data_IF_356000691980
#
_entry.id   IF_356000691980
#
_cell.length_a   1.000
_cell.length_b   1.000
_cell.length_c   1.000
_cell.angle_alpha   90.00
_cell.angle_beta   90.00
_cell.angle_gamma   90.00
#
_symmetry.space_group_name_H-M   'P 1'
#
loop_
_entity.id
_entity.type
_entity.pdbx_description
1 polymer ?
#
# COMPACT_ATOMS: atom_id res chain seq x y z
N UNK A 1 -23.32 7.08 -16.96
CA UNK A 1 -23.09 5.91 -16.39
C UNK A 1 -21.69 5.98 -15.03
N UNK A 2 -21.75 5.47 -14.56
CA UNK A 2 -20.48 5.98 -13.33
C UNK A 2 -19.80 4.03 -12.89
N UNK A 3 -19.22 4.10 -14.09
CA UNK A 3 -18.31 2.69 -13.64
C UNK A 3 -17.40 2.25 -12.39
N UNK A 4 -17.27 1.29 -11.85
CA UNK A 4 -16.50 1.48 -10.61
C UNK A 4 -15.16 1.78 -10.37
N UNK A 5 -15.48 2.87 -9.73
CA UNK A 5 -14.34 3.71 -9.94
C UNK A 5 -12.77 3.21 -8.67
N UNK A 6 -13.00 2.49 -8.48
CA UNK A 6 -12.06 1.90 -7.11
C UNK A 6 -11.62 0.63 -7.60
N UNK A 7 -10.58 0.56 -7.79
CA UNK A 7 -10.35 -1.14 -8.26
C UNK A 7 -9.12 -1.83 -6.76
N UNK A 8 -9.56 -2.94 -6.51
CA UNK A 8 -8.18 -3.59 -5.53
C UNK A 8 -7.72 -5.24 -6.25
N UNK A 9 -6.83 -5.48 -5.63
CA UNK A 9 -6.14 -6.72 -5.87
C UNK A 9 -7.31 -7.69 -4.61
N UNK A 10 -7.37 -8.95 -4.51
CA UNK A 10 -7.30 -9.80 -3.50
C UNK A 10 -6.39 -9.91 -2.56
N UNK A 11 -6.86 -9.99 -1.38
CA UNK A 11 -5.94 -10.24 -0.33
C UNK A 11 -4.62 -11.25 -0.28
N UNK A 12 -3.35 -10.48 -0.73
CA UNK A 12 -2.35 -11.58 -1.20
C UNK A 12 -1.56 -11.63 -0.19
N UNK A 13 -0.76 -13.08 -0.45
CA UNK A 13 -0.07 -13.07 1.20
C UNK A 13 1.28 -13.00 1.28
N UNK A 14 1.83 -12.38 1.54
CA UNK A 14 3.20 -12.23 1.14
C UNK A 14 4.11 -12.68 2.10
N UNK A 15 3.76 -13.54 3.58
CA UNK A 15 4.24 -14.54 4.24
C UNK A 15 3.26 -14.94 4.58
N UNK A 16 3.69 -16.47 5.59
CA UNK A 16 2.49 -17.04 6.33
C UNK A 16 1.84 -16.31 7.53
N UNK A 17 2.44 -15.35 8.07
CA UNK A 17 1.50 -14.02 8.79
C UNK A 17 1.18 -13.29 8.08
N UNK A 18 1.74 -12.75 6.98
CA UNK A 18 1.07 -10.96 6.56
C UNK A 18 0.38 -11.22 5.52
N UNK A 19 -0.53 -10.25 5.14
CA UNK A 19 -1.23 -10.40 3.93
C UNK A 19 -1.21 -8.57 3.38
N UNK A 20 -1.26 -8.67 2.51
CA UNK A 20 -1.34 -7.38 1.17
C UNK A 20 -2.58 -7.01 0.45
N UNK A 21 -3.19 -5.91 0.96
CA UNK A 21 -4.14 -5.52 -0.02
C UNK A 21 -3.76 -4.04 -0.88
N UNK A 22 -3.81 -3.89 -2.48
CA UNK A 22 -3.81 -2.75 -3.24
C UNK A 22 -4.52 -2.54 -3.62
N UNK A 23 -4.95 -1.05 -3.64
CA UNK A 23 -6.15 -0.07 -4.05
C UNK A 23 -5.70 0.85 -4.80
N UNK A 24 -6.63 1.00 -5.82
CA UNK A 24 -6.42 2.76 -6.67
C UNK A 24 -7.66 2.42 -7.47
N UNK A 25 -7.80 4.10 -7.11
CA UNK A 25 -9.28 4.89 -7.61
C UNK A 25 -8.89 5.64 -8.62
N UNK A 26 -9.50 5.42 -9.77
CA UNK A 26 -10.00 6.04 -11.27
C UNK A 26 -10.51 7.53 -11.19
N UNK A 27 -10.28 8.36 -11.21
CA UNK A 27 -10.60 10.34 -11.45
C UNK A 27 -10.73 10.51 -12.65
N UNK A 28 -12.16 10.81 -12.91
CA UNK A 28 -12.04 11.93 -13.95
C UNK A 28 -10.99 13.01 -14.41
N UNK A 29 -10.50 13.47 -13.38
CA UNK A 29 -8.80 14.47 -13.25
C UNK A 29 -7.99 13.09 -12.38
N UNK A 30 -6.73 13.49 -12.83
CA UNK A 30 -6.06 13.14 -11.91
C UNK A 30 -5.81 13.59 -10.51
N UNK A 31 -6.18 14.60 -10.40
CA UNK A 31 -6.51 15.11 -8.53
C UNK A 31 -7.05 14.18 -8.15
N UNK A 32 -8.52 13.49 -8.92
CA UNK A 32 -9.45 12.28 -8.05
C UNK A 32 -9.00 10.87 -8.19
N UNK A 33 -7.70 10.65 -8.69
CA UNK A 33 -7.12 9.83 -8.86
C UNK A 33 -5.88 9.41 -7.33
N UNK A 34 -5.90 8.16 -6.67
CA UNK A 34 -5.66 7.66 -5.59
C UNK A 34 -4.94 6.55 -5.63
N UNK A 35 -3.78 5.93 -5.20
CA UNK A 35 -3.28 4.61 -4.77
C UNK A 35 -3.30 4.41 -3.55
N UNK A 36 -3.20 3.25 -3.27
CA UNK A 36 -3.35 2.69 -1.55
C UNK A 36 -3.19 1.58 -1.64
N UNK A 37 -2.85 1.29 -0.15
CA UNK A 37 -1.79 -0.09 -0.01
C UNK A 37 -1.82 -0.21 1.52
N UNK A 38 -2.28 -1.43 2.26
CA UNK A 38 -2.06 -1.96 3.46
C UNK A 38 -1.67 -3.05 3.83
N UNK A 39 -0.68 -3.13 4.50
CA UNK A 39 0.21 -4.17 5.01
C UNK A 39 -0.55 -4.74 6.20
N UNK A 40 -1.06 -5.94 6.80
CA UNK A 40 -1.68 -6.66 7.69
C UNK A 40 -0.68 -7.67 8.25
N UNK A 41 -0.91 -8.06 9.70
CA UNK A 41 -0.79 -9.55 10.14
C UNK A 41 -1.89 -10.04 10.58
N UNK A 42 -1.94 -11.38 10.35
CA UNK A 42 -2.97 -11.98 10.88
C UNK A 42 -2.56 -12.88 12.13
N UNK A 43 -3.93 -12.28 12.90
CA UNK A 43 -3.86 -13.24 14.40
C UNK A 43 -4.46 -14.51 14.40
N UNK A 44 -4.39 -15.37 15.36
CA UNK A 44 -4.28 -16.82 15.50
C UNK A 44 -5.80 -16.91 14.88
N UNK A 45 -6.86 -16.10 15.29
CA UNK A 45 -8.20 -16.07 15.07
C UNK A 45 -8.80 -15.91 13.30
N UNK A 46 -7.84 -15.23 12.79
CA UNK A 46 -7.56 -15.22 11.26
C UNK A 46 -8.12 -13.70 10.77
N UNK A 47 -8.30 -12.76 12.17
CA UNK A 47 -8.49 -11.72 12.38
C UNK A 47 -7.27 -10.75 11.74
N UNK A 48 -7.37 -9.82 10.76
CA UNK A 48 -6.27 -8.84 10.28
C UNK A 48 -5.99 -7.54 11.50
N UNK A 49 -4.78 -7.10 11.63
CA UNK A 49 -4.54 -6.28 12.08
C UNK A 49 -3.75 -5.29 11.22
N UNK A 50 -4.18 -4.03 11.36
CA UNK A 50 -3.27 -2.94 9.98
C UNK A 50 -1.95 -3.03 10.77
N UNK A 51 -0.76 -3.07 10.10
CA UNK A 51 0.67 -2.57 10.71
C UNK A 51 0.88 -1.13 9.42
N UNK A 52 0.67 -1.05 8.60
CA UNK A 52 0.81 -0.02 7.68
C UNK A 52 0.01 0.20 6.71
N UNK A 53 -0.94 1.32 6.34
CA UNK A 53 -1.22 2.07 5.12
C UNK A 53 -0.67 2.67 4.84
N UNK A 54 -0.57 2.60 2.77
CA UNK A 54 0.06 3.48 2.53
C UNK A 54 -0.60 4.80 1.53
N UNK A 55 -0.68 5.80 1.39
CA UNK A 55 -1.70 6.25 0.72
C UNK A 55 -0.87 7.03 -0.56
N UNK A 56 -0.75 6.96 -1.94
CA UNK A 56 -0.38 7.98 -2.65
C UNK A 56 -2.17 8.95 -3.38
N UNK A 57 -1.57 10.47 -3.70
CA UNK A 57 -2.18 11.61 -3.97
C UNK A 57 -1.57 12.23 -4.89
N UNK A 58 -1.82 12.09 -6.18
CA UNK A 58 -0.83 13.05 -7.22
C UNK A 58 -1.29 14.16 -7.43
N UNK A 59 -2.08 14.96 -6.93
CA UNK A 59 -2.50 16.51 -6.59
C UNK A 59 -1.88 17.31 -5.48
N UNK A 60 -1.97 16.93 -4.25
CA UNK A 60 -2.04 17.77 -3.17
C UNK A 60 -1.12 17.15 -2.21
N UNK A 61 -1.31 15.56 -1.85
CA UNK A 61 -0.06 15.08 -0.65
C UNK A 61 0.73 14.64 -1.18
N UNK A 62 0.81 14.29 -2.09
CA UNK A 62 1.80 13.20 -2.61
C UNK A 62 1.75 11.63 -1.91
N UNK A 63 3.07 11.03 -1.53
CA UNK A 63 2.69 10.10 -0.51
C UNK A 63 2.79 10.27 0.72
N UNK A 64 1.82 9.61 1.56
CA UNK A 64 1.62 9.78 2.91
C UNK A 64 1.32 8.08 3.64
N UNK A 65 1.59 7.99 4.69
CA UNK A 65 1.31 6.86 5.75
C UNK A 65 0.35 6.74 7.36
N UNK A 66 -0.08 5.51 7.35
CA UNK A 66 -0.26 5.38 8.96
C UNK A 66 0.39 3.99 9.32
N UNK A 67 0.33 4.33 10.75
CA UNK A 67 0.91 3.56 11.09
C UNK A 67 0.14 3.19 13.12
N UNK A 68 -0.10 1.79 13.45
CA UNK A 68 -0.18 2.10 14.72
C UNK A 68 0.61 2.35 15.49
N UNK A 69 0.05 3.00 16.72
CA UNK A 69 1.22 4.17 17.65
C UNK A 69 1.23 2.08 19.24
N UNK A 70 2.23 2.60 19.23
CA UNK A 70 2.16 1.86 20.81
C UNK A 70 2.22 2.35 22.07
N UNK A 71 0.99 3.38 21.91
CA UNK A 71 0.69 4.11 22.81
C UNK A 71 -0.80 3.97 23.72
N UNK A 72 -0.62 4.56 25.13
CA UNK A 72 -2.33 4.17 25.44
C UNK A 72 -3.52 5.32 25.85
N UNK A 73 -3.24 6.65 24.50
CA UNK A 73 -4.01 6.84 23.35
C UNK A 73 -3.74 6.07 22.34
N UNK A 74 -5.17 5.50 21.67
CA UNK A 74 -5.43 5.51 19.87
C UNK A 74 -5.10 6.31 19.27
N UNK A 75 -3.91 6.69 18.28
CA UNK A 75 -3.81 7.39 17.82
C UNK A 75 -3.50 6.74 16.53
N UNK A 76 -4.12 5.38 15.62
CA UNK A 76 -4.49 4.64 14.62
C UNK A 76 -4.95 6.00 13.91
N UNK A 77 -5.32 6.83 13.73
CA UNK A 77 -5.66 7.72 12.62
C UNK A 77 -4.67 9.01 12.06
N UNK A 78 -3.39 8.59 13.01
CA UNK A 78 -2.54 9.75 12.94
C UNK A 78 -1.65 9.42 11.28
N UNK A 79 -2.13 10.30 10.13
CA UNK A 79 -1.19 10.43 9.04
C UNK A 79 0.14 11.10 9.33
N UNK A 80 1.28 10.14 8.89
CA UNK A 80 2.48 10.91 8.48
C UNK A 80 2.71 11.55 7.40
N UNK A 81 2.51 12.68 7.56
CA UNK A 81 2.44 12.71 5.87
C UNK A 81 4.35 13.18 5.58
N UNK A 82 4.89 13.31 4.41
CA UNK A 82 5.93 13.29 4.54
C UNK A 82 6.70 12.25 5.56
N UNK A 83 6.86 11.76 6.28
CA UNK A 83 7.75 10.87 7.34
C UNK A 83 8.76 10.88 7.02
N UNK A 84 9.87 11.73 7.82
CA UNK A 84 11.56 12.15 6.85
C UNK A 84 12.08 10.45 7.02
N UNK A 85 11.62 10.20 9.03
CA UNK A 85 12.14 8.93 9.34
C UNK A 85 11.66 7.54 8.37
N UNK A 86 10.75 7.68 7.60
CA UNK A 86 10.59 6.08 6.59
C UNK A 86 11.20 6.85 5.37
N UNK A 87 11.61 7.77 4.95
CA UNK A 87 12.35 8.61 4.11
C UNK A 87 11.57 8.34 2.81
N UNK A 88 9.99 8.16 2.46
CA UNK A 88 8.72 8.33 2.16
C UNK A 88 9.23 9.22 1.03
N UNK A 89 9.86 8.95 -0.21
CA UNK A 89 10.06 10.23 -1.34
C UNK A 89 8.16 10.04 -2.21
N UNK A 90 8.19 11.09 -2.29
CA UNK A 90 6.86 11.37 -3.46
C UNK A 90 7.43 11.80 -5.06
N UNK A 91 7.48 10.70 -5.50
CA UNK A 91 7.60 10.40 -7.34
C UNK A 91 6.74 11.58 -7.79
N UNK A 92 7.57 12.30 -8.73
CA UNK A 92 6.45 13.32 -9.65
C UNK A 92 6.08 12.36 -10.61
N UNK A 93 4.78 13.30 -11.66
CA UNK A 93 4.45 12.40 -12.94
C UNK A 93 3.70 10.96 -12.48
N UNK A 94 3.75 10.39 -11.32
CA UNK A 94 2.82 8.82 -11.46
C UNK A 94 1.52 9.38 -11.42
N UNK A 95 0.91 8.42 -12.53
CA UNK A 95 -0.51 8.48 -12.54
C UNK A 95 -1.04 7.02 -11.94
N UNK A 96 -1.80 7.05 -10.99
CA UNK A 96 -2.26 5.74 -10.67
C UNK A 96 -3.38 5.05 -11.69
N UNK A 97 -3.56 5.80 -12.77
CA UNK A 97 -4.68 5.03 -13.73
C UNK A 97 -3.83 4.08 -15.10
N UNK A 98 -2.42 4.35 -15.03
CA UNK A 98 -1.43 3.85 -15.51
C UNK A 98 -1.00 2.76 -14.87
N UNK A 99 -1.16 1.18 -15.73
CA UNK A 99 -0.76 0.13 -14.90
C UNK A 99 1.01 0.08 -14.96
N UNK A 100 1.85 0.88 -15.86
CA UNK A 100 2.92 0.45 -15.27
C UNK A 100 3.74 1.75 -13.87
N UNK A 101 2.73 2.48 -13.62
CA UNK A 101 2.68 3.69 -12.68
C UNK A 101 1.98 2.96 -11.36
N UNK A 102 0.80 2.26 -11.37
CA UNK A 102 0.89 1.54 -10.54
C UNK A 102 1.93 0.44 -9.90
N UNK A 103 2.39 -0.16 -10.98
CA UNK A 103 3.50 -0.95 -10.92
C UNK A 103 5.19 -0.40 -9.78
N UNK A 104 5.53 0.55 -10.21
CA UNK A 104 6.17 1.40 -9.35
C UNK A 104 5.79 1.78 -7.94
N UNK A 105 4.56 2.35 -7.82
CA UNK A 105 3.80 2.50 -6.36
C UNK A 105 3.99 0.88 -5.45
N UNK A 106 3.16 -0.19 -6.49
CA UNK A 106 3.47 -1.47 -5.69
C UNK A 106 5.10 -1.61 -4.75
N UNK A 107 5.82 -1.20 -5.88
CA UNK A 107 7.51 -1.51 -5.76
C UNK A 107 7.90 -0.56 -4.51
N UNK A 108 7.30 0.71 -4.20
CA UNK A 108 7.83 1.52 -3.35
C UNK A 108 7.28 1.38 -2.21
N UNK A 109 5.79 0.76 -2.04
CA UNK A 109 4.96 0.02 -1.07
C UNK A 109 5.99 -1.26 -0.22
N UNK A 110 5.88 -2.28 -1.52
CA UNK A 110 7.16 -3.36 -1.01
C UNK A 110 8.19 -3.04 -0.37
N UNK A 111 8.86 -2.25 -0.74
CA UNK A 111 10.20 -2.22 -0.50
C UNK A 111 10.50 -1.18 1.31
N UNK A 112 9.41 -0.33 1.37
CA UNK A 112 8.93 0.11 2.42
C UNK A 112 9.12 -0.72 3.38
N UNK A 113 7.98 -1.78 3.48
CA UNK A 113 7.64 -2.47 4.12
C UNK A 113 8.87 -3.83 4.15
N UNK A 114 9.66 -3.71 3.68
CA UNK A 114 10.46 -4.61 3.46
C UNK A 114 10.51 -6.18 2.91
N UNK A 115 9.05 -6.03 2.26
CA UNK A 115 8.56 -7.04 1.37
C UNK A 115 9.66 -7.35 0.22
N UNK A 116 10.62 -8.56 0.59
CA UNK A 116 10.81 -9.21 -1.60
C UNK A 116 10.13 -9.54 -2.43
N UNK A 117 10.06 -8.75 -3.33
CA UNK A 117 8.90 -8.96 -4.67
C UNK A 117 10.46 -10.30 -4.99
N UNK A 118 9.74 -11.86 -5.28
CA UNK A 118 10.39 -12.77 -6.19
C UNK A 118 10.22 -12.26 -7.39
N UNK A 119 11.58 -12.14 -8.02
CA UNK A 119 12.21 -11.99 -9.22
C UNK A 119 11.94 -13.47 -9.58
N UNK A 120 11.57 -13.92 -11.22
CA UNK A 120 11.43 -15.15 -11.40
C UNK A 120 12.81 -15.94 -11.45
N UNK A 121 14.13 -15.53 -10.55
CA UNK A 121 15.31 -16.41 -10.22
C UNK A 121 15.04 -16.54 -8.80
N UNK A 122 13.84 -16.35 -7.48
CA UNK A 122 13.98 -16.40 -6.20
C UNK A 122 13.61 -17.83 -5.73
N UNK A 123 14.41 -17.84 -5.28
CA UNK A 123 14.61 -19.58 -4.73
C UNK A 123 13.69 -19.71 -3.36
N UNK A 124 12.43 -19.16 -3.46
CA UNK A 124 11.86 -19.05 -1.69
C UNK A 124 10.65 -18.80 -2.24
N UNK A 125 10.16 -19.09 -3.18
CA UNK A 125 8.43 -19.19 -3.48
C UNK A 125 7.63 -20.58 -3.01
N UNK A 126 7.69 -20.56 -1.84
CA UNK A 126 6.50 -21.57 -1.11
C UNK A 126 5.40 -21.30 -2.39
N UNK A 127 4.64 -22.40 -2.41
CA UNK A 127 3.57 -22.63 -3.65
C UNK A 127 2.03 -22.21 -2.51
N UNK A 128 1.92 -21.25 -3.08
CA UNK A 128 0.25 -20.66 -2.61
C UNK A 128 -0.77 -22.43 -2.33
N UNK A 129 -0.63 -22.40 -1.02
CA UNK A 129 -1.49 -23.65 -0.88
C UNK A 129 -3.12 -22.77 -0.65
#
# INVERSE_FOLDING_TARGET
MGSARIMSTDLLAVSNTHRVVLMWRDGETLQDSAFMAWLFCVLENQSLYPLFELHFHPSHKGVHCKMPCKTAPDYTNRQLPGAPELELLTIDGLDPRVDVDRQKLTLQFCKVCGITLASEKDTWTLPLA
#
